data_IF_865990603506
#
_entry.id   IF_865990603506
#
_cell.length_a   1.000
_cell.length_b   1.000
_cell.length_c   1.000
_cell.angle_alpha   90.00
_cell.angle_beta   90.00
_cell.angle_gamma   90.00
#
_symmetry.space_group_name_H-M   'P 1'
#
loop_
_entity.id
_entity.type
_entity.pdbx_description
1 polymer ?
#
# COMPACT_ATOMS: atom_id res chain seq x y z
N UNK A 1 -9.53 -0.31 -9.93
CA UNK A 1 -8.28 -0.33 -9.07
C UNK A 1 -8.03 1.06 -8.54
N UNK A 2 -7.72 1.29 -7.15
CA UNK A 2 -7.77 2.64 -6.35
C UNK A 2 -5.84 2.56 -5.57
N UNK A 3 -5.21 3.28 -5.69
CA UNK A 3 -4.36 3.49 -4.64
C UNK A 3 -5.29 4.21 -3.71
N UNK A 4 -5.26 3.75 -2.42
CA UNK A 4 -5.69 4.66 -1.16
C UNK A 4 -4.29 4.40 -0.04
N UNK A 5 -4.61 5.58 0.34
CA UNK A 5 -3.64 6.00 1.26
C UNK A 5 -3.77 5.90 3.27
N UNK A 6 -3.65 5.92 3.92
CA UNK A 6 -3.65 6.33 5.11
C UNK A 6 -3.78 7.82 5.92
N UNK A 7 -4.34 8.77 6.13
CA UNK A 7 -4.19 9.93 6.38
C UNK A 7 -3.30 10.45 7.42
N UNK A 8 -2.47 9.08 8.06
CA UNK A 8 -0.94 9.42 8.57
C UNK A 8 0.33 10.09 8.10
N UNK A 9 -0.16 9.59 6.72
CA UNK A 9 1.05 9.72 5.53
C UNK A 9 0.95 11.28 4.96
N UNK A 10 2.18 11.59 5.40
CA UNK A 10 2.18 13.19 4.58
C UNK A 10 2.45 13.35 2.93
N UNK A 11 1.17 12.47 2.15
CA UNK A 11 1.05 12.59 1.19
C UNK A 11 0.03 12.74 0.19
N UNK A 12 0.11 13.75 -0.40
CA UNK A 12 -1.65 14.14 -0.84
C UNK A 12 -1.61 13.54 -2.21
N UNK A 13 -0.82 13.40 -2.87
CA UNK A 13 -0.55 12.46 -4.46
C UNK A 13 0.36 11.64 -4.48
N UNK A 14 0.44 10.87 -5.60
CA UNK A 14 1.79 9.87 -6.29
C UNK A 14 2.90 10.59 -5.57
N UNK A 15 3.49 11.64 -6.12
CA UNK A 15 4.68 12.52 -5.87
C UNK A 15 4.81 12.61 -4.71
N UNK A 16 4.73 12.92 -4.14
CA UNK A 16 4.53 13.31 -2.30
C UNK A 16 4.87 12.05 -1.62
N UNK A 17 3.70 10.85 -2.26
CA UNK A 17 3.86 9.43 -1.77
C UNK A 17 5.17 8.59 -2.16
N UNK A 18 5.70 8.96 -3.08
CA UNK A 18 7.06 8.26 -3.77
C UNK A 18 8.18 9.27 -3.12
N UNK A 19 7.87 10.28 -2.93
CA UNK A 19 8.98 11.27 -2.07
C UNK A 19 8.93 10.52 -0.89
N UNK A 20 8.06 10.56 -0.18
CA UNK A 20 7.78 9.76 1.40
C UNK A 20 8.38 8.29 1.32
N UNK A 21 8.17 7.41 0.68
CA UNK A 21 8.44 6.26 0.22
C UNK A 21 10.04 6.00 0.23
N UNK A 22 10.86 6.90 -0.16
CA UNK A 22 11.98 7.20 -0.19
C UNK A 22 12.94 7.47 1.07
N UNK A 23 12.01 8.45 1.53
CA UNK A 23 12.48 8.95 2.79
C UNK A 23 12.19 8.82 3.87
N UNK A 24 11.36 8.67 4.91
CA UNK A 24 10.36 8.19 5.96
C UNK A 24 9.74 6.67 6.11
N UNK A 25 8.80 6.78 4.69
CA UNK A 25 8.55 5.99 4.36
C UNK A 25 9.14 4.41 3.86
N UNK A 26 10.39 4.31 4.50
CA UNK A 26 11.36 3.26 3.48
C UNK A 26 10.91 2.27 4.01
N UNK A 27 10.15 2.01 5.62
CA UNK A 27 9.61 0.72 6.05
C UNK A 27 8.21 0.72 6.46
N UNK A 28 7.33 1.40 5.40
CA UNK A 28 5.84 1.57 4.88
C UNK A 28 5.42 0.22 5.23
N UNK A 29 3.98 -0.36 5.52
CA UNK A 29 3.52 -1.46 5.34
C UNK A 29 2.45 -1.45 5.28
N UNK A 30 2.20 -2.21 2.99
CA UNK A 30 0.90 -2.02 2.77
C UNK A 30 0.16 -3.67 2.75
N UNK A 31 -1.06 -3.35 2.60
CA UNK A 31 -2.14 -4.49 2.69
C UNK A 31 -2.14 -5.09 0.84
N UNK A 32 -2.62 -6.42 0.92
CA UNK A 32 -3.30 -6.85 -0.28
C UNK A 32 -4.41 -7.61 0.17
N UNK A 33 -5.07 -7.95 -0.92
CA UNK A 33 -6.11 -9.66 0.06
C UNK A 33 -5.09 -10.76 0.16
N UNK A 34 -4.50 -10.96 -0.86
CA UNK A 34 -3.62 -12.40 -1.12
C UNK A 34 -1.96 -11.92 -1.40
N UNK A 35 -1.52 -12.99 -1.21
CA UNK A 35 -0.45 -12.88 -2.36
C UNK A 35 -0.62 -13.18 -3.90
N UNK A 36 0.19 -12.51 -4.80
CA UNK A 36 -0.06 -12.70 -6.11
C UNK A 36 -1.39 -12.29 -6.74
N UNK A 37 -2.39 -11.66 -5.66
CA UNK A 37 -3.63 -10.80 -5.69
C UNK A 37 -3.08 -9.39 -6.68
N UNK A 38 -4.33 -9.04 -7.44
CA UNK A 38 -4.14 -7.82 -8.12
C UNK A 38 -3.61 -6.91 -7.96
N UNK A 39 -3.64 -6.47 -6.18
CA UNK A 39 -3.13 -5.52 -5.68
C UNK A 39 -1.98 -5.87 -5.54
N UNK A 40 -1.87 -7.21 -5.05
CA UNK A 40 0.06 -7.23 -4.23
C UNK A 40 1.21 -7.16 -6.08
N UNK A 41 0.27 -7.74 -7.24
CA UNK A 41 0.96 -7.68 -8.46
C UNK A 41 1.42 -5.73 -8.83
N UNK A 42 0.31 -5.10 -8.50
CA UNK A 42 0.26 -3.28 -8.49
C UNK A 42 0.92 -2.94 -7.72
N UNK A 43 1.47 -3.09 -6.45
CA UNK A 43 2.42 -2.62 -5.96
C UNK A 43 3.51 -2.80 -5.99
N UNK A 44 3.92 -4.11 -6.02
CA UNK A 44 5.21 -4.55 -6.31
C UNK A 44 5.64 -3.54 -8.08
N UNK A 45 4.66 -4.00 -9.09
CA UNK A 45 5.05 -3.09 -10.68
C UNK A 45 5.13 -1.59 -10.06
N UNK A 46 4.92 -0.93 -8.94
CA UNK A 46 4.98 0.17 -8.60
C UNK A 46 6.29 0.61 -8.02
N UNK A 47 6.29 -0.33 -6.99
CA UNK A 47 7.48 -0.45 -6.51
C UNK A 47 9.12 -0.72 -7.56
N UNK A 48 8.95 -1.61 -8.36
CA UNK A 48 9.69 -1.19 -9.35
C UNK A 48 9.73 -0.40 -10.76
N UNK A 49 9.04 0.13 -11.16
CA UNK A 49 9.01 0.82 -11.72
C UNK A 49 9.08 2.36 -10.96
N UNK A 50 8.87 2.89 -9.66
CA UNK A 50 9.24 4.09 -9.19
C UNK A 50 10.35 3.81 -8.09
N UNK A 51 11.41 2.81 -8.17
CA UNK A 51 12.32 2.63 -7.20
C UNK A 51 12.17 2.63 -6.12
N UNK A 52 11.19 1.92 -5.38
CA UNK A 52 10.70 2.21 -4.12
C UNK A 52 10.26 1.29 -3.30
N UNK A 53 10.63 0.84 -2.00
CA UNK A 53 10.44 -0.28 -1.22
C UNK A 53 9.12 -0.08 -0.41
N UNK A 54 8.00 -1.18 0.06
CA UNK A 54 7.44 -1.15 0.77
C UNK A 54 6.68 -2.65 1.25
N UNK A 55 6.83 -3.19 2.22
CA UNK A 55 6.79 -4.12 2.65
C UNK A 55 5.29 -4.53 3.05
N UNK A 56 4.58 -5.85 1.95
CA UNK A 56 3.75 -6.59 1.82
C UNK A 56 3.20 -7.07 3.15
N UNK A 57 1.99 -7.12 3.14
CA UNK A 57 1.56 -7.61 4.41
C UNK A 57 0.07 -8.18 3.57
N UNK A 58 0.05 -9.94 3.67
CA UNK A 58 -0.82 -10.62 3.02
C UNK A 58 -2.26 -11.03 4.15
N UNK A 59 -3.28 -10.69 3.37
CA UNK A 59 -4.36 -11.05 4.54
C UNK A 59 -5.54 -12.07 4.07
N UNK A 60 -4.62 -13.34 3.70
CA UNK A 60 -5.57 -14.50 3.08
C UNK A 60 -7.06 -14.90 2.34
N UNK A 61 -6.86 -13.61 1.70
CA UNK A 61 -8.46 -13.49 0.71
C UNK A 61 -9.24 -12.56 1.49
N UNK A 62 -9.36 -11.60 2.73
CA UNK A 62 -9.79 -11.42 3.36
C UNK A 62 -9.62 -9.54 3.10
N UNK A 63 -10.34 -9.31 2.28
CA UNK A 63 -10.86 -7.90 1.74
C UNK A 63 -10.98 -6.74 2.80
N UNK A 64 -12.28 -7.15 3.01
CA UNK A 64 -12.31 -6.36 4.14
C UNK A 64 -11.46 -6.36 5.79
N UNK A 65 -10.59 -7.41 6.12
CA UNK A 65 -9.79 -7.25 7.06
C UNK A 65 -9.08 -6.19 6.52
N UNK A 66 -8.18 -6.62 5.40
CA UNK A 66 -7.60 -5.41 4.70
C UNK A 66 -7.48 -3.71 4.95
N UNK A 67 -9.23 -3.48 4.36
CA UNK A 67 -9.80 -2.49 4.83
C UNK A 67 -9.92 -2.03 6.16
N UNK A 68 -10.13 -2.66 7.06
CA UNK A 68 -10.05 -2.41 8.46
C UNK A 68 -8.90 -1.87 9.03
N UNK A 69 -7.84 -2.65 8.30
CA UNK A 69 -6.59 -2.36 9.84
C UNK A 69 -5.81 -1.26 8.26
N UNK A 70 -6.27 -1.04 7.07
CA UNK A 70 -5.88 0.58 6.74
C UNK A 70 -6.71 1.35 7.44
N UNK A 71 -8.10 1.47 7.78
CA UNK A 71 -8.56 2.54 8.34
C UNK A 71 -7.98 2.57 9.41
N UNK A 72 -7.70 1.74 10.27
CA UNK A 72 -6.69 1.84 11.54
C UNK A 72 -5.49 2.45 11.81
N UNK A 73 -4.54 2.02 10.53
CA UNK A 73 -3.68 2.78 10.26
C UNK A 73 -2.62 1.78 10.92
N UNK A 74 -2.70 0.36 10.57
CA UNK A 74 -1.65 -0.77 10.92
C UNK A 74 -1.09 -0.96 9.73
N UNK A 75 -1.82 -1.01 8.61
CA UNK A 75 -1.34 -0.24 6.84
C UNK A 75 -1.57 0.60 7.08
N UNK A 76 -0.43 1.50 5.84
CA UNK A 76 -0.88 2.41 5.90
C UNK A 76 -0.79 2.87 4.17
N UNK A 77 -0.83 1.49 2.90
CA UNK A 77 -1.64 1.92 1.57
C UNK A 77 -2.08 0.28 1.13
N UNK A 78 -2.94 0.49 0.23
CA UNK A 78 -3.37 -0.76 -0.60
C UNK A 78 -4.00 0.20 -1.85
N UNK A 79 -3.88 -1.43 -2.85
CA UNK A 79 -4.61 -1.25 -4.09
C UNK A 79 -5.86 -1.90 -3.96
N UNK A 80 -6.81 -1.41 -3.66
CA UNK A 80 -8.57 -1.66 -3.52
C UNK A 80 -9.01 -1.89 -4.92
N UNK A 81 -9.59 -3.02 -5.10
CA UNK A 81 -10.77 -2.78 -6.22
C UNK A 81 -12.01 -2.23 -5.47
N UNK A 82 -12.35 -1.63 -6.76
CA UNK A 82 -13.73 -1.48 -6.36
C UNK A 82 -14.75 -2.21 -7.02
#
# INVERSE_FOLDING_TARGET
MLLVVHPSVPAKDLRELLAWLRGEGVHAHYASQAVASTGHLAMELLKSLAGVDAVHVPYKGSAAQATTDLLAGRVVMSFVKT
#
